data_IF_957884491303
#
_entry.id   IF_957884491303
#
_cell.length_a   1.000
_cell.length_b   1.000
_cell.length_c   1.000
_cell.angle_alpha   90.00
_cell.angle_beta   90.00
_cell.angle_gamma   90.00
#
_symmetry.space_group_name_H-M   'P 1'
#
loop_
_entity.id
_entity.type
_entity.pdbx_description
1 polymer ?
#
# COMPACT_ATOMS: atom_id res chain seq x y z
N UNK A 1 -21.56 -16.91 1.15
CA UNK A 1 -21.35 -18.33 0.88
C UNK A 1 -22.24 -19.05 0.18
N UNK A 2 -21.71 -19.23 -1.55
CA UNK A 2 -22.80 -19.89 -2.45
C UNK A 2 -22.47 -21.44 -2.34
N UNK A 3 -23.00 -21.96 -0.95
CA UNK A 3 -23.33 -23.54 -1.28
C UNK A 3 -24.01 -24.35 -2.25
N UNK A 4 -23.37 -24.87 -3.56
CA UNK A 4 -23.46 -25.26 -4.43
C UNK A 4 -22.46 -25.14 -5.59
N UNK A 5 -23.35 -26.05 -7.13
CA UNK A 5 -22.65 -26.37 -8.02
C UNK A 5 -22.04 -24.81 -9.32
N UNK A 6 -21.08 -24.35 -8.14
CA UNK A 6 -20.92 -23.08 -8.39
C UNK A 6 -21.83 -21.78 -8.51
N UNK A 7 -21.67 -20.55 -8.72
CA UNK A 7 -22.89 -19.52 -8.75
C UNK A 7 -21.44 -17.89 -9.36
N UNK A 8 -22.31 -17.05 -10.19
CA UNK A 8 -21.92 -15.39 -10.36
C UNK A 8 -21.68 -15.07 -8.76
N UNK A 9 -20.90 -14.10 -8.53
CA UNK A 9 -20.65 -13.33 -7.51
C UNK A 9 -20.44 -11.64 -8.01
N UNK A 10 -20.58 -10.89 -7.54
CA UNK A 10 -19.91 -9.80 -7.31
C UNK A 10 -18.81 -9.17 -6.34
N UNK A 11 -17.61 -9.11 -6.88
CA UNK A 11 -16.60 -9.15 -5.86
C UNK A 11 -16.49 -7.60 -5.54
N UNK A 12 -16.13 -6.88 -6.36
CA UNK A 12 -16.08 -5.30 -6.68
C UNK A 12 -16.31 -4.63 -8.11
N UNK A 13 -17.18 -3.66 -7.53
CA UNK A 13 -17.36 -2.11 -8.31
C UNK A 13 -16.83 -1.09 -8.44
N UNK A 14 -16.15 -0.45 -9.19
CA UNK A 14 -15.70 0.97 -8.82
C UNK A 14 -15.84 2.12 -10.00
N UNK A 15 -16.00 3.16 -9.59
CA UNK A 15 -16.28 4.82 -10.27
C UNK A 15 -15.20 5.48 -9.93
N UNK A 16 -14.38 5.84 -11.39
CA UNK A 16 -13.02 6.47 -11.04
C UNK A 16 -13.69 7.89 -12.03
N UNK A 17 -13.02 9.16 -11.80
CA UNK A 17 -12.77 10.25 -12.45
C UNK A 17 -11.98 11.08 -12.45
N UNK A 18 -11.06 11.17 -14.00
CA UNK A 18 -9.80 11.90 -13.49
C UNK A 18 -9.43 12.25 -14.74
N UNK A 19 -9.19 13.54 -14.57
CA UNK A 19 -9.00 14.83 -15.22
C UNK A 19 -7.81 15.96 -15.62
N UNK A 20 -7.89 16.47 -16.43
CA UNK A 20 -7.07 17.87 -16.08
C UNK A 20 -7.83 19.00 -16.85
N UNK A 21 -7.42 19.92 -16.94
CA UNK A 21 -7.47 21.64 -17.11
C UNK A 21 -6.77 22.92 -16.42
N UNK A 22 -6.09 22.98 -17.62
CA UNK A 22 -4.97 23.54 -17.64
C UNK A 22 -3.89 23.13 -17.10
N UNK A 23 -2.76 23.69 -16.00
CA UNK A 23 -1.98 23.01 -15.49
C UNK A 23 -2.75 22.04 -14.10
N UNK A 24 -3.85 22.26 -14.24
CA UNK A 24 -4.53 21.89 -12.69
C UNK A 24 -5.31 20.33 -13.34
N UNK A 25 -5.10 18.87 -12.82
CA UNK A 25 -5.25 18.00 -12.70
C UNK A 25 -6.33 17.22 -11.59
N UNK A 26 -6.50 16.18 -11.80
CA UNK A 26 -6.80 15.34 -10.33
C UNK A 26 -7.68 13.69 -10.76
N UNK A 27 -7.68 13.30 -9.93
CA UNK A 27 -7.77 11.64 -9.77
C UNK A 27 -8.78 11.33 -9.07
N UNK A 28 -9.72 10.51 -8.75
CA UNK A 28 -10.84 10.18 -7.59
C UNK A 28 -11.44 8.72 -8.19
N UNK A 29 -11.07 7.61 -7.33
CA UNK A 29 -12.01 6.67 -7.13
C UNK A 29 -12.38 5.95 -5.99
N UNK A 30 -13.85 5.97 -6.04
CA UNK A 30 -14.70 5.24 -5.20
C UNK A 30 -14.89 3.76 -5.28
N UNK A 31 -14.73 3.16 -3.91
CA UNK A 31 -14.54 1.17 -4.02
C UNK A 31 -15.92 0.86 -3.57
N UNK A 32 -16.49 -0.01 -4.18
CA UNK A 32 -18.09 -0.67 -3.25
C UNK A 32 -17.64 -1.45 -3.47
N UNK A 33 -17.17 -2.57 -2.24
CA UNK A 33 -17.42 -4.39 -1.91
C UNK A 33 -18.50 -4.33 -1.15
N UNK A 34 -18.87 -5.70 -0.72
CA UNK A 34 -19.79 -6.39 -0.31
C UNK A 34 -19.56 -5.59 1.45
N UNK A 35 -20.33 -5.78 1.95
CA UNK A 35 -20.37 -5.50 3.72
C UNK A 35 -19.77 -6.24 4.33
N UNK A 36 -19.38 -7.68 3.57
CA UNK A 36 -18.40 -8.62 4.35
C UNK A 36 -17.12 -8.19 4.26
N UNK A 37 -16.76 -7.04 3.04
CA UNK A 37 -15.24 -6.57 2.84
C UNK A 37 -15.16 -5.50 3.21
N UNK A 38 -15.84 -4.58 4.28
CA UNK A 38 -16.28 -3.42 4.78
C UNK A 38 -16.63 -2.23 4.13
N UNK A 39 -17.84 -3.01 2.93
CA UNK A 39 -18.75 -1.87 2.63
C UNK A 39 -18.39 -1.17 0.96
N UNK A 40 -18.47 0.22 1.08
CA UNK A 40 -18.08 1.37 0.68
C UNK A 40 -16.62 2.15 1.03
N UNK A 41 -15.99 2.86 -0.27
CA UNK A 41 -14.96 3.27 0.90
C UNK A 41 -14.11 4.53 -0.29
N UNK A 42 -13.76 5.32 -0.02
CA UNK A 42 -12.77 6.19 -1.25
C UNK A 42 -10.99 4.84 -1.11
N UNK A 43 -10.90 5.11 -2.39
CA UNK A 43 -9.60 4.91 -3.02
C UNK A 43 -8.61 5.90 -2.92
N UNK A 44 -8.49 6.49 -3.71
CA UNK A 44 -7.97 7.74 -3.60
C UNK A 44 -8.86 8.88 -4.24
N UNK A 45 -8.55 10.25 -4.07
CA UNK A 45 -9.27 11.52 -4.09
C UNK A 45 -8.21 12.53 -4.11
N UNK A 46 -7.39 12.88 -4.88
CA UNK A 46 -6.82 14.31 -5.23
C UNK A 46 -6.87 15.35 -6.29
N UNK A 47 -6.10 16.49 -5.89
CA UNK A 47 -6.81 17.61 -7.36
C UNK A 47 -5.14 18.03 -6.99
N UNK A 48 -4.65 17.99 -7.92
CA UNK A 48 -3.36 18.48 -8.21
C UNK A 48 -2.67 19.76 -8.89
N UNK A 49 -1.69 19.94 -9.10
CA UNK A 49 -0.64 21.35 -9.84
C UNK A 49 0.55 21.05 -10.56
N UNK A 50 0.64 20.97 -12.01
CA UNK A 50 1.49 20.38 -12.97
C UNK A 50 2.60 21.73 -12.92
N UNK A 51 3.43 22.13 -12.75
CA UNK A 51 4.54 23.05 -12.76
C UNK A 51 4.87 22.84 -14.12
N UNK A 52 5.20 21.83 -14.82
CA UNK A 52 5.74 21.30 -15.73
C UNK A 52 5.35 20.10 -15.70
N UNK A 53 6.09 18.94 -16.95
CA UNK A 53 6.23 17.75 -17.48
C UNK A 53 6.81 16.84 -16.11
N UNK A 54 8.14 17.32 -15.30
CA UNK A 54 8.60 16.53 -14.32
C UNK A 54 8.26 17.04 -12.98
N UNK A 55 7.74 17.96 -12.85
CA UNK A 55 6.77 18.70 -11.02
C UNK A 55 5.61 18.58 -11.16
N UNK A 56 5.00 18.30 -10.36
CA UNK A 56 3.79 18.28 -9.68
C UNK A 56 3.37 17.97 -8.43
N UNK A 57 2.33 18.34 -7.72
CA UNK A 57 1.95 18.50 -6.06
C UNK A 57 0.75 17.67 -6.17
N UNK A 58 0.03 17.32 -5.47
CA UNK A 58 -1.14 16.53 -5.09
C UNK A 58 -1.71 16.97 -4.01
N UNK A 59 -3.10 17.13 -3.45
CA UNK A 59 -3.48 17.56 -2.58
C UNK A 59 -4.91 16.62 -2.35
N UNK A 60 -4.70 15.92 -1.19
CA UNK A 60 -6.17 14.78 -0.73
C UNK A 60 -5.72 13.68 -0.78
N UNK A 61 -6.56 12.54 -0.73
CA UNK A 61 -5.95 11.46 -0.23
C UNK A 61 -5.05 10.85 -1.36
N UNK A 62 -3.86 10.49 -1.46
CA UNK A 62 -3.32 9.94 -2.50
C UNK A 62 -2.20 8.72 -1.88
N UNK A 63 -1.69 8.12 -2.56
CA UNK A 63 -0.69 6.82 -2.39
C UNK A 63 1.13 7.56 -2.04
N UNK A 64 0.72 6.93 -0.60
CA UNK A 64 1.91 7.10 0.18
C UNK A 64 3.24 7.13 -1.11
N UNK A 65 4.54 7.73 -0.96
CA UNK A 65 5.51 7.43 -1.83
C UNK A 65 6.44 6.63 -0.75
N UNK A 66 6.26 5.42 -0.80
CA UNK A 66 7.06 3.96 -0.33
C UNK A 66 7.39 3.37 -0.92
N UNK A 67 8.81 2.23 -1.13
CA UNK A 67 8.78 1.52 -1.42
C UNK A 67 8.59 1.30 -3.07
N UNK A 68 8.38 -0.07 -3.88
CA UNK A 68 7.96 -0.15 -5.18
C UNK A 68 6.56 0.60 -5.45
N UNK A 69 5.97 1.30 -6.21
CA UNK A 69 5.15 1.59 -6.49
C UNK A 69 4.47 1.25 -7.52
N UNK A 70 2.90 1.48 -8.25
CA UNK A 70 2.10 1.00 -7.61
C UNK A 70 2.03 0.13 -5.99
N UNK A 71 2.89 -0.70 -6.87
CA UNK A 71 2.78 -2.13 -5.56
C UNK A 71 3.89 -3.12 -6.72
N UNK A 72 4.79 -3.99 -5.16
CA UNK A 72 5.81 -4.79 -5.24
C UNK A 72 5.34 -6.51 -5.78
N UNK A 73 4.14 -6.62 -5.49
CA UNK A 73 3.68 -8.23 -5.79
C UNK A 73 3.29 -8.18 -7.60
N UNK A 74 2.97 -9.21 -8.45
CA UNK A 74 2.26 -9.26 -9.17
C UNK A 74 0.86 -9.68 -8.92
N UNK A 75 0.83 -10.90 -8.18
CA UNK A 75 -0.39 -10.91 -7.67
C UNK A 75 -1.32 -10.11 -7.39
N UNK A 76 -2.76 -10.49 -7.88
CA UNK A 76 -4.09 -9.89 -7.53
C UNK A 76 -4.11 -9.69 -5.67
N UNK A 77 -3.88 -10.50 -5.46
CA UNK A 77 -3.72 -10.95 -3.61
C UNK A 77 -2.64 -10.17 -2.78
N UNK A 78 -2.03 -9.52 -3.30
CA UNK A 78 -1.10 -8.41 -2.63
C UNK A 78 0.37 -9.66 -2.20
N UNK A 79 0.95 -8.85 -1.45
CA UNK A 79 2.31 -9.46 -0.69
C UNK A 79 2.17 -8.96 1.11
N UNK A 80 2.99 -9.43 1.80
CA UNK A 80 3.02 -9.29 2.82
C UNK A 80 3.30 -7.76 3.65
N UNK A 81 3.93 -7.16 2.53
CA UNK A 81 3.95 -5.43 2.07
C UNK A 81 2.82 -4.61 2.74
N UNK A 82 1.65 -5.50 1.62
CA UNK A 82 0.50 -4.37 1.83
C UNK A 82 -0.28 -4.80 3.13
N UNK A 83 0.09 -5.99 3.67
CA UNK A 83 -0.83 -6.42 5.22
C UNK A 83 -0.60 -5.94 6.06
N UNK A 84 0.89 -5.24 6.35
CA UNK A 84 1.73 -4.43 7.52
C UNK A 84 1.82 -2.88 6.61
N UNK A 85 0.75 -2.79 6.12
CA UNK A 85 0.98 -1.27 5.76
C UNK A 85 1.75 -0.12 5.41
N UNK A 86 2.45 -1.01 4.59
CA UNK A 86 3.86 -0.66 3.19
C UNK A 86 3.72 -0.31 1.84
N UNK A 87 2.82 -1.42 1.57
CA UNK A 87 2.42 -1.22 -0.22
C UNK A 87 1.06 -0.99 0.08
N UNK A 88 0.45 -0.39 -1.41
CA UNK A 88 -0.58 0.60 -1.99
C UNK A 88 -1.31 1.06 -0.74
N UNK A 89 -0.58 1.89 -0.20
CA UNK A 89 -1.47 2.93 0.68
C UNK A 89 -1.62 4.45 0.64
N UNK A 90 -2.84 5.06 1.29
CA UNK A 90 -3.21 5.92 0.51
C UNK A 90 -3.61 6.96 1.55
N UNK A 91 -3.30 8.14 1.77
CA UNK A 91 -3.14 9.29 3.25
C UNK A 91 -4.40 10.23 2.59
N UNK A 92 -4.06 11.22 3.58
CA UNK A 92 -4.95 12.44 3.36
C UNK A 92 -3.78 13.37 3.95
N UNK A 93 -3.79 14.00 2.58
CA UNK A 93 -2.30 15.42 3.19
C UNK A 93 -2.30 15.55 1.30
N UNK A 94 -1.29 15.84 1.41
CA UNK A 94 0.03 17.07 0.77
C UNK A 94 1.35 16.22 0.18
N UNK A 95 1.56 15.92 -0.91
CA UNK A 95 2.93 15.27 -2.21
C UNK A 95 3.52 16.21 -2.61
N UNK A 96 4.82 16.02 -3.26
CA UNK A 96 5.39 16.59 -4.14
C UNK A 96 5.91 15.57 -4.55
N UNK A 97 6.16 15.74 -6.23
CA UNK A 97 7.02 14.88 -7.35
C UNK A 97 7.96 15.42 -7.88
N UNK A 98 8.49 14.95 -8.21
CA UNK A 98 9.93 15.20 -9.73
C UNK A 98 10.20 14.04 -10.51
N UNK A 99 10.06 13.60 -11.53
CA UNK A 99 10.19 12.72 -12.17
C UNK A 99 10.51 13.28 -13.69
N UNK A 100 11.96 13.07 -13.89
CA UNK A 100 12.64 13.46 -15.32
C UNK A 100 14.30 12.94 -15.16
N UNK A 101 14.43 12.40 -16.02
CA UNK A 101 16.41 12.10 -16.45
C UNK A 101 16.75 10.68 -15.54
N UNK A 102 15.42 10.04 -15.46
CA UNK A 102 15.50 8.60 -14.73
C UNK A 102 15.49 8.70 -12.93
N UNK A 103 15.25 9.91 -12.50
CA UNK A 103 15.02 10.54 -11.41
C UNK A 103 13.56 10.33 -10.85
N UNK A 104 13.14 9.44 -10.24
CA UNK A 104 12.09 9.73 -9.18
C UNK A 104 12.10 9.55 -8.13
N UNK A 105 11.41 11.36 -7.37
CA UNK A 105 11.97 11.44 -6.06
C UNK A 105 10.74 12.33 -5.35
N UNK A 106 10.10 12.10 -4.32
CA UNK A 106 8.86 12.27 -4.04
C UNK A 106 8.95 12.58 -2.35
N UNK A 107 7.89 13.56 -1.67
CA UNK A 107 7.84 13.91 -0.41
C UNK A 107 6.56 14.11 -0.03
N UNK A 108 6.15 13.51 1.05
CA UNK A 108 5.10 13.75 1.58
C UNK A 108 4.54 14.25 2.80
N UNK A 109 3.75 15.11 3.05
CA UNK A 109 3.19 15.20 4.48
C UNK A 109 1.91 14.92 4.69
N UNK A 110 1.25 14.00 5.55
CA UNK A 110 -0.01 13.23 5.92
C UNK A 110 -0.88 13.61 6.79
N UNK A 111 -1.71 14.28 7.08
CA UNK A 111 -2.10 14.56 8.52
C UNK A 111 -3.14 13.43 8.86
N UNK A 112 -3.54 12.17 8.35
CA UNK A 112 -4.41 11.20 8.95
C UNK A 112 -4.18 10.15 7.46
N UNK A 113 -5.07 8.74 7.97
CA UNK A 113 -4.64 7.78 6.84
C UNK A 113 -6.41 8.55 6.22
N UNK A 114 -6.76 7.21 5.19
CA UNK A 114 -7.82 7.96 4.26
C UNK A 114 -9.13 7.96 5.49
N UNK A 115 -10.14 8.86 4.60
CA UNK A 115 -11.66 8.97 5.52
C UNK A 115 -12.04 8.30 5.64
N UNK A 116 -12.61 7.02 6.61
CA UNK A 116 -13.35 6.12 6.76
C UNK A 116 -14.72 6.57 6.95
N UNK A 117 -15.75 7.50 8.09
CA UNK A 117 -16.61 7.83 8.45
C UNK A 117 -17.50 8.65 7.36
N UNK A 118 -17.36 8.61 5.80
CA UNK A 118 -17.57 9.46 4.79
C UNK A 118 -19.57 8.93 4.53
N UNK A 119 -19.73 7.46 5.05
CA UNK A 119 -20.27 6.92 4.64
C UNK A 119 -21.21 6.07 6.17
N UNK A 120 -20.27 5.95 7.67
CA UNK A 120 -20.62 5.11 8.87
C UNK A 120 -19.79 3.85 8.36
N UNK A 121 -18.66 3.76 7.77
CA UNK A 121 -17.81 2.54 7.63
C UNK A 121 -17.51 2.61 8.61
N UNK A 122 -16.91 1.09 9.15
CA UNK A 122 -16.10 0.71 9.69
C UNK A 122 -14.55 1.32 10.04
N UNK A 123 -13.91 1.47 11.23
CA UNK A 123 -12.96 2.10 11.11
C UNK A 123 -12.30 1.30 10.30
N UNK A 124 -12.37 0.10 10.25
CA UNK A 124 -11.40 -1.18 8.96
C UNK A 124 -11.55 -1.28 7.42
N UNK A 125 -13.47 -0.69 7.43
CA UNK A 125 -13.79 -0.49 6.42
C UNK A 125 -12.97 0.99 5.33
N UNK A 126 -11.74 0.40 5.01
CA UNK A 126 -11.03 1.32 4.51
C UNK A 126 -10.29 0.31 3.08
N UNK A 127 -9.41 0.73 2.00
CA UNK A 127 -8.73 0.56 1.22
C UNK A 127 -7.36 -0.23 1.38
N UNK A 128 -6.45 0.78 2.29
CA UNK A 128 -5.22 0.45 2.71
C UNK A 128 -5.68 0.37 4.64
N UNK A 129 -4.51 -0.58 4.39
CA UNK A 129 -4.21 -1.39 5.85
C UNK A 129 -3.08 -0.15 6.37
N UNK A 130 -3.90 0.39 7.66
CA UNK A 130 -3.70 1.15 8.32
C UNK A 130 -3.74 1.09 10.16
N UNK A 131 -3.26 2.01 10.59
CA UNK A 131 -3.46 1.61 12.40
C UNK A 131 -4.89 2.09 12.82
N UNK A 132 -5.58 1.17 13.10
CA UNK A 132 -6.79 1.20 13.44
C UNK A 132 -7.37 1.40 14.88
N UNK A 133 -8.25 2.04 15.36
CA UNK A 133 -9.10 1.43 16.67
C UNK A 133 -9.75 0.32 16.86
N UNK A 134 -9.37 -0.52 17.53
CA UNK A 134 -10.05 -2.23 17.17
C UNK A 134 -11.00 -1.70 18.45
N UNK A 135 -12.14 -2.62 18.19
CA UNK A 135 -13.45 -2.82 19.31
C UNK A 135 -13.50 -4.18 19.38
N UNK A 136 -12.88 -5.13 18.50
CA UNK A 136 -12.98 -6.52 18.11
C UNK A 136 -12.70 -6.77 19.57
N UNK A 137 -13.43 -8.34 20.01
CA UNK A 137 -13.34 -9.24 20.95
C UNK A 137 -11.83 -10.10 21.29
N UNK A 138 -11.30 -9.68 20.09
CA UNK A 138 -9.54 -10.18 20.54
C UNK A 138 -8.45 -9.14 20.41
N UNK A 139 -8.65 -8.29 20.14
CA UNK A 139 -8.00 -7.05 20.05
C UNK A 139 -8.49 -6.04 21.09
N UNK A 140 -8.37 -6.23 22.97
CA UNK A 140 -8.75 -5.22 23.64
C UNK A 140 -7.88 -4.09 23.82
N UNK A 141 -6.43 -4.29 23.61
CA UNK A 141 -5.42 -3.46 24.30
C UNK A 141 -4.77 -2.66 23.03
N UNK A 142 -5.17 -2.32 21.99
CA UNK A 142 -4.60 -1.46 20.86
C UNK A 142 -5.75 -0.76 20.73
N UNK A 143 -7.03 -0.44 21.56
CA UNK A 143 -8.10 0.29 21.21
C UNK A 143 -7.55 1.50 21.24
N UNK A 144 -8.35 2.75 20.22
CA UNK A 144 -8.18 3.28 20.17
C UNK A 144 -6.70 4.14 19.52
N UNK A 145 -6.15 3.33 19.23
CA UNK A 145 -4.41 3.82 18.64
C UNK A 145 -4.88 3.81 17.07
N UNK A 146 -4.31 4.98 16.37
CA UNK A 146 -4.68 5.55 14.85
C UNK A 146 -3.50 6.07 14.49
N UNK A 147 -3.16 6.30 13.51
CA UNK A 147 -2.28 7.42 12.83
C UNK A 147 -2.19 8.79 12.20
N UNK A 148 -1.36 9.69 12.65
CA UNK A 148 -1.46 11.00 12.36
C UNK A 148 -0.04 11.52 11.74
N UNK A 149 -0.20 12.59 11.09
CA UNK A 149 1.18 13.45 11.38
C UNK A 149 2.66 12.83 10.67
N UNK A 150 2.07 11.95 9.06
CA UNK A 150 3.54 11.59 8.96
C UNK A 150 3.89 11.82 7.59
N UNK A 151 5.49 11.83 7.64
CA UNK A 151 5.92 12.54 6.49
C UNK A 151 6.73 11.10 6.25
N UNK A 152 6.65 11.74 4.67
CA UNK A 152 7.57 10.85 3.91
C UNK A 152 8.34 10.92 2.81
N UNK A 153 9.51 10.35 2.08
CA UNK A 153 10.25 10.78 1.35
C UNK A 153 11.10 9.10 0.87
N UNK A 154 10.51 9.46 -0.86
CA UNK A 154 11.35 8.32 -1.71
C UNK A 154 11.78 8.91 -2.72
N UNK A 155 12.84 8.18 -2.74
CA UNK A 155 14.22 9.17 -4.03
C UNK A 155 14.77 7.37 -4.64
N UNK A 156 14.25 7.38 -6.26
CA UNK A 156 14.61 6.09 -6.98
C UNK A 156 15.59 6.60 -8.30
N UNK A 157 16.14 5.97 -8.50
CA UNK A 157 16.82 6.35 -10.07
C UNK A 157 16.79 5.23 -10.86
N UNK A 158 16.35 5.19 -12.01
CA UNK A 158 15.95 4.17 -12.89
C UNK A 158 17.27 4.68 -14.36
N UNK A 159 18.27 3.10 -14.68
CA UNK A 159 19.17 3.20 -15.60
C UNK A 159 18.43 2.62 -16.33
N UNK A 160 18.72 3.01 -18.11
CA UNK A 160 18.10 2.52 -19.24
C UNK A 160 19.22 1.82 -19.68
N UNK A 161 19.09 1.00 -20.16
CA UNK A 161 20.00 -0.17 -21.13
C UNK A 161 19.96 -0.48 -22.34
N UNK A 162 18.87 0.62 -22.68
CA UNK A 162 18.83 0.69 -24.12
C UNK A 162 17.58 -0.55 -24.57
N UNK A 163 18.09 -1.04 -25.73
CA UNK A 163 17.00 -2.19 -26.31
C UNK A 163 16.70 -3.87 -25.35
N UNK A 164 17.84 -3.62 -24.37
CA UNK A 164 17.81 -4.54 -23.18
C UNK A 164 17.49 -4.52 -21.88
N UNK A 165 16.74 -2.92 -21.72
CA UNK A 165 15.75 -2.68 -20.67
C UNK A 165 16.25 -1.85 -19.74
N UNK A 166 15.59 -1.87 -18.54
CA UNK A 166 15.88 -1.13 -17.69
C UNK A 166 16.33 -1.41 -16.07
N UNK A 167 16.99 -0.83 -15.02
CA UNK A 167 17.11 -1.07 -13.59
C UNK A 167 16.90 -0.08 -13.18
N UNK A 168 16.06 0.26 -12.43
CA UNK A 168 15.64 0.92 -11.19
C UNK A 168 16.13 0.63 -9.97
N UNK A 169 16.48 1.73 -9.18
CA UNK A 169 17.19 1.20 -7.35
C UNK A 169 16.12 2.59 -6.79
N UNK A 170 16.05 2.38 -5.40
CA UNK A 170 15.16 3.30 -4.81
C UNK A 170 15.38 3.23 -3.52
N UNK A 171 15.46 4.34 -2.52
CA UNK A 171 15.20 3.76 -0.93
C UNK A 171 14.00 5.14 -0.80
N UNK A 172 13.28 4.34 0.66
CA UNK A 172 12.11 5.36 1.20
C UNK A 172 12.72 5.20 2.46
N UNK A 173 11.40 6.32 3.31
CA UNK A 173 11.17 6.43 4.37
C UNK A 173 9.99 7.43 4.71
N UNK A 174 9.49 6.90 5.93
CA UNK A 174 8.71 7.44 7.07
C UNK A 174 8.41 7.62 8.05
N UNK A 175 7.98 8.76 8.75
CA UNK A 175 8.39 8.50 9.94
C UNK A 175 6.65 9.30 10.26
N UNK A 176 5.77 9.02 11.30
CA UNK A 176 4.79 9.63 12.05
C UNK A 176 4.37 9.36 13.54
N UNK A 177 3.44 9.60 13.67
CA UNK A 177 2.68 9.80 14.96
C UNK A 177 1.57 8.50 15.39
N UNK A 178 1.64 8.02 16.07
CA UNK A 178 0.43 7.23 16.66
C UNK A 178 0.29 7.79 17.64
N UNK A 179 -1.47 8.24 17.52
CA UNK A 179 -2.42 8.85 18.73
C UNK A 179 -3.22 7.35 19.60
N UNK A 180 -3.29 7.82 20.73
CA UNK A 180 -3.74 6.84 21.58
C UNK A 180 -5.56 7.77 21.91
N UNK A 181 -6.25 7.96 20.95
CA UNK A 181 -7.59 8.53 21.11
C UNK A 181 -8.34 8.18 22.65
N UNK A 182 -7.55 7.29 23.25
CA UNK A 182 -8.58 7.36 25.05
C UNK A 182 -7.52 7.72 26.07
N UNK A 183 -6.12 8.13 25.78
CA UNK A 183 -5.81 8.98 26.67
C UNK A 183 -5.28 10.26 26.44
N UNK A 184 -5.41 10.30 24.79
CA UNK A 184 -5.04 11.59 24.27
C UNK A 184 -2.96 11.27 24.04
N UNK A 185 -2.58 10.19 24.55
CA UNK A 185 -0.96 10.33 24.10
C UNK A 185 -0.54 10.00 23.11
N UNK A 186 0.73 10.70 22.70
CA UNK A 186 1.22 9.55 21.23
C UNK A 186 2.40 9.19 20.90
N UNK A 187 3.18 8.42 20.65
CA UNK A 187 4.23 8.46 20.02
C UNK A 187 4.61 7.83 18.64
N UNK A 188 6.04 7.73 18.27
CA UNK A 188 6.00 7.80 17.13
C UNK A 188 5.95 6.05 16.51
N UNK A 189 5.97 6.21 15.18
CA UNK A 189 6.01 5.11 14.06
C UNK A 189 7.30 6.02 12.87
N UNK A 190 7.99 4.71 12.62
CA UNK A 190 8.49 4.76 11.02
C UNK A 190 9.07 3.43 10.47
N UNK A 191 9.04 3.73 9.17
CA UNK A 191 9.65 2.35 8.48
C UNK A 191 10.89 3.07 7.29
N UNK A 192 11.17 1.71 7.04
CA UNK A 192 12.56 2.67 6.26
C UNK A 192 12.23 1.50 4.92
N UNK A 193 12.42 1.51 3.91
CA UNK A 193 12.88 0.61 1.98
C UNK A 193 13.64 0.72 1.41
N UNK A 194 14.70 -0.56 1.03
CA UNK A 194 15.22 -0.37 -0.29
C UNK A 194 14.49 -1.21 -0.76
N UNK A 195 14.94 -0.80 -2.66
CA UNK A 195 14.21 -1.79 -3.42
C UNK A 195 14.73 -1.63 -5.01
N UNK A 196 14.48 -2.71 -5.72
CA UNK A 196 15.14 -3.13 -7.18
C UNK A 196 13.97 -3.36 -7.76
N UNK A 197 14.02 -3.01 -8.83
CA UNK A 197 13.32 -2.67 -9.97
C UNK A 197 13.39 -3.27 -11.13
N UNK A 198 13.36 -4.21 -11.96
CA UNK A 198 14.00 -4.29 -13.69
C UNK A 198 13.37 -5.57 -14.24
N UNK A 199 13.37 -4.98 -16.24
CA UNK A 199 12.94 -5.52 -17.22
C UNK A 199 13.65 -5.73 -18.21
N UNK A 200 14.27 -6.99 -18.44
CA UNK A 200 14.89 -7.46 -19.39
C UNK A 200 14.45 -7.92 -20.78
N UNK A 201 14.00 -7.50 -21.63
CA UNK A 201 12.93 -8.42 -22.46
C UNK A 201 11.74 -7.97 -22.04
N UNK A 202 11.66 -10.05 -21.73
CA UNK A 202 10.18 -10.17 -21.39
C UNK A 202 10.44 -10.94 -19.46
N UNK A 203 11.68 -10.69 -19.50
CA UNK A 203 12.08 -10.88 -18.12
C UNK A 203 11.80 -9.72 -16.81
N UNK A 204 11.09 -9.88 -16.44
CA UNK A 204 10.48 -8.70 -14.91
C UNK A 204 10.87 -9.53 -13.75
N UNK A 205 11.90 -8.24 -12.74
CA UNK A 205 11.92 -8.51 -11.37
C UNK A 205 11.73 -7.75 -10.35
N UNK A 206 10.97 -7.91 -9.51
CA UNK A 206 11.09 -6.52 -8.53
C UNK A 206 11.43 -7.27 -6.86
N UNK A 207 12.49 -6.61 -6.02
CA UNK A 207 13.09 -6.68 -5.33
C UNK A 207 12.69 -6.09 -3.68
N UNK A 208 12.35 -6.05 -3.22
CA UNK A 208 12.17 -5.14 -1.90
C UNK A 208 12.39 -5.42 -0.41
N UNK A 209 12.91 -5.07 0.49
CA UNK A 209 13.40 -5.13 1.82
C UNK A 209 12.68 -3.60 2.39
N UNK A 210 11.85 -3.63 3.68
CA UNK A 210 11.53 -2.96 4.52
C UNK A 210 11.76 -3.37 6.28
N UNK A 211 11.64 -2.44 6.47
CA UNK A 211 11.77 -2.35 8.36
C UNK A 211 10.77 -1.50 8.79
N UNK A 212 9.86 -2.17 10.09
CA UNK A 212 9.04 -1.47 10.25
C UNK A 212 8.99 -1.13 11.99
N UNK A 213 8.75 0.21 12.67
CA UNK A 213 8.75 0.08 14.11
C UNK A 213 7.00 1.31 14.42
N UNK A 214 6.77 0.45 15.10
CA UNK A 214 5.36 1.36 15.67
C UNK A 214 5.02 1.14 17.26
N UNK A 215 5.34 2.35 17.89
CA UNK A 215 5.79 2.32 19.37
C UNK A 215 3.70 2.80 19.60
N UNK A 216 3.12 2.20 19.76
CA UNK A 216 1.50 1.96 19.82
C UNK A 216 1.47 3.01 21.70
N UNK A 217 1.51 3.74 21.92
CA UNK A 217 1.20 5.10 23.41
C UNK A 217 0.37 4.35 24.40
N UNK A 218 0.29 4.03 25.52
CA UNK A 218 -0.52 3.67 26.59
C UNK A 218 -1.13 2.63 26.26
N UNK A 219 -0.61 1.60 25.84
CA UNK A 219 -1.26 0.19 25.93
C UNK A 219 -0.73 -1.03 26.95
N UNK A 220 -1.34 -1.63 27.25
CA UNK A 220 -0.83 -2.73 28.18
C UNK A 220 0.12 -3.93 27.37
N UNK A 221 0.27 -4.38 25.98
CA UNK A 221 1.25 -4.73 25.46
C UNK A 221 1.73 -4.27 24.16
N UNK A 222 2.56 -4.06 23.88
CA UNK A 222 2.91 -2.84 23.01
C UNK A 222 3.56 -3.71 21.98
N UNK A 223 4.08 -5.10 21.77
CA UNK A 223 3.93 -5.84 20.79
C UNK A 223 3.71 -5.80 19.60
N UNK A 224 2.58 -5.70 19.62
CA UNK A 224 1.19 -5.52 18.08
C UNK A 224 0.49 -3.86 18.11
N UNK A 225 0.20 -3.72 17.41
CA UNK A 225 -0.76 -2.86 16.56
C UNK A 225 -1.59 -3.47 16.31
N UNK A 226 -2.59 -3.10 15.95
CA UNK A 226 -4.16 -3.78 15.03
C UNK A 226 -4.08 -2.75 13.83
N UNK A 227 -3.57 -3.44 12.87
CA UNK A 227 -4.44 -2.53 11.53
C UNK A 227 -5.32 -3.22 10.69
N UNK A 228 -6.14 -2.44 9.95
CA UNK A 228 -7.32 -2.97 9.26
C UNK A 228 -7.64 -2.33 7.70
N UNK A 229 -8.06 -2.79 7.09
CA UNK A 229 -8.53 -2.94 5.62
C UNK A 229 -9.92 -3.75 5.25
N UNK A 230 -10.43 -3.39 4.64
CA UNK A 230 -11.98 -4.32 4.04
C UNK A 230 -12.99 -4.76 5.07
N UNK A 231 -12.82 -4.27 5.67
CA UNK A 231 -13.52 -4.72 7.25
C UNK A 231 -13.14 -5.66 8.23
N UNK A 232 -11.76 -5.98 7.79
CA UNK A 232 -10.95 -7.21 8.64
C UNK A 232 -9.33 -6.84 9.90
N UNK A 233 -9.82 -6.33 10.82
CA UNK A 233 -8.09 -6.05 11.20
C UNK A 233 -7.51 -7.32 11.93
N UNK A 234 -6.36 -7.27 11.67
CA UNK A 234 -5.10 -7.86 12.16
C UNK A 234 -4.36 -7.32 13.45
N UNK A 235 -3.48 -8.62 14.11
CA UNK A 235 -2.42 -7.80 14.68
C UNK A 235 -0.91 -7.70 14.02
N UNK A 236 -0.56 -6.63 13.85
CA UNK A 236 0.75 -6.67 13.28
C UNK A 236 1.87 -6.35 14.32
N UNK A 237 3.39 -7.00 14.57
CA UNK A 237 4.21 -7.02 15.56
C UNK A 237 4.86 -5.33 15.55
N UNK A 238 5.43 -4.82 15.88
CA UNK A 238 5.50 -3.52 16.38
C UNK A 238 6.48 -3.21 15.95
N UNK A 239 7.45 -4.51 15.85
CA UNK A 239 8.78 -4.42 14.99
C UNK A 239 9.20 -5.47 14.24
N UNK A 240 9.37 -5.47 12.90
CA UNK A 240 9.29 -6.24 12.05
C UNK A 240 10.23 -6.06 11.18
N UNK A 241 10.74 -6.87 9.99
CA UNK A 241 11.09 -6.48 8.81
C UNK A 241 10.28 -7.46 7.79
N UNK A 242 10.21 -7.06 6.42
CA UNK A 242 9.82 -7.23 5.39
C UNK A 242 10.59 -7.63 4.21
N UNK A 243 10.40 -8.89 3.66
CA UNK A 243 11.16 -9.33 2.63
C UNK A 243 10.34 -9.68 1.22
N UNK A 244 10.23 -8.70 0.33
CA UNK A 244 9.20 -9.19 -1.02
C UNK A 244 10.10 -9.18 -2.26
N UNK A 245 9.77 -10.21 -3.03
CA UNK A 245 10.39 -10.73 -4.12
C UNK A 245 9.06 -10.66 -5.46
N UNK A 246 9.21 -10.55 -6.52
CA UNK A 246 8.09 -10.58 -7.48
C UNK A 246 8.81 -11.29 -8.90
N UNK A 247 9.29 -12.12 -9.44
CA UNK A 247 9.42 -12.53 -10.48
C UNK A 247 8.60 -12.94 -12.10
N UNK A 248 8.84 -12.29 -13.00
CA UNK A 248 7.44 -12.39 -13.89
C UNK A 248 8.28 -12.50 -15.31
N UNK A 249 7.53 -13.04 -16.51
CA UNK A 249 7.81 -13.30 -17.74
C UNK A 249 6.51 -12.93 -19.06
N UNK A 250 7.05 -12.09 -19.48
CA UNK A 250 5.66 -11.40 -20.42
C UNK A 250 6.26 -12.31 -21.93
N UNK A 251 4.91 -13.05 -21.96
CA UNK A 251 4.91 -13.58 -23.07
C UNK A 251 3.56 -13.29 -24.21
N UNK A 252 4.40 -12.50 -25.10
CA UNK A 252 3.61 -11.80 -26.32
C UNK A 252 2.53 -12.78 -27.11
N UNK A 253 1.40 -13.02 -26.77
CA UNK A 253 0.58 -13.52 -27.80
C UNK A 253 -0.69 -12.66 -28.48
N UNK A 254 -1.28 -14.07 -29.37
CA UNK A 254 -2.12 -13.19 -30.16
C UNK A 254 -3.65 -14.30 -30.42
N UNK A 255 -4.05 -14.13 -29.49
CA UNK A 255 -5.05 -15.40 -29.30
C UNK A 255 -6.46 -14.59 -29.23
N UNK A 256 -6.90 -14.36 -30.20
CA UNK A 256 -8.36 -13.54 -29.94
C UNK A 256 -8.61 -12.17 -28.92
N UNK A 257 -8.92 -11.92 -27.52
CA UNK A 257 -8.71 -10.63 -27.08
C UNK A 257 -7.40 -10.95 -26.05
N UNK A 258 -6.88 -12.14 -25.62
CA UNK A 258 -5.87 -12.03 -25.36
C UNK A 258 -4.41 -11.77 -25.53
N UNK A 259 -3.90 -10.75 -25.95
CA UNK A 259 -2.29 -10.19 -26.26
C UNK A 259 -0.99 -10.33 -25.46
N UNK A 260 -0.91 -10.54 -24.36
CA UNK A 260 -0.08 -11.22 -23.80
C UNK A 260 -0.51 -12.34 -22.32
N UNK A 261 0.51 -13.36 -21.85
CA UNK A 261 0.63 -14.18 -21.08
C UNK A 261 1.30 -13.60 -19.90
N UNK A 262 1.67 -13.32 -18.87
CA UNK A 262 2.92 -12.55 -17.93
C UNK A 262 2.51 -14.10 -16.87
N UNK A 263 3.03 -15.47 -16.55
CA UNK A 263 3.60 -15.80 -15.66
C UNK A 263 3.69 -15.18 -14.68
N UNK A 264 3.81 -15.64 -13.31
CA UNK A 264 4.55 -14.72 -11.85
C UNK A 264 4.61 -15.75 -11.09
N UNK A 265 5.50 -15.25 -9.74
CA UNK A 265 5.85 -15.76 -9.09
C UNK A 265 6.25 -15.09 -7.73
N UNK A 266 5.74 -14.29 -6.89
CA UNK A 266 5.37 -13.87 -5.82
C UNK A 266 5.95 -14.23 -4.44
N UNK A 267 6.76 -13.52 -3.73
CA UNK A 267 7.32 -14.49 -2.43
C UNK A 267 7.46 -12.96 -1.56
N UNK A 268 6.80 -13.39 -0.34
CA UNK A 268 7.02 -12.58 0.46
C UNK A 268 7.35 -13.12 2.03
N UNK A 269 7.48 -12.77 3.02
CA UNK A 269 8.13 -13.12 4.21
C UNK A 269 8.39 -11.05 5.15
N UNK A 270 7.48 -11.84 6.33
CA UNK A 270 7.45 -10.58 7.47
C UNK A 270 8.56 -11.37 8.38
N UNK A 271 9.58 -10.76 9.12
CA UNK A 271 10.27 -11.88 10.44
C UNK A 271 9.79 -10.83 11.60
N UNK A 272 9.56 -11.49 12.76
CA UNK A 272 9.02 -10.32 13.61
C UNK A 272 10.03 -10.58 14.61
N UNK A 273 10.20 -9.35 15.77
CA UNK A 273 11.27 -9.25 16.53
C UNK A 273 10.29 -9.84 17.65
N UNK A 274 9.85 -10.67 17.87
CA UNK A 274 8.85 -11.37 19.21
C UNK A 274 9.12 -12.98 19.11
N UNK A 275 10.03 -13.01 19.83
CA UNK A 275 10.66 -14.69 19.91
C UNK A 275 9.28 -15.77 19.79
N UNK A 276 8.59 -15.21 20.36
CA UNK A 276 7.28 -16.53 20.82
C UNK A 276 6.32 -16.42 19.46
N UNK A 277 6.47 -15.69 18.59
CA UNK A 277 5.72 -15.30 16.95
C UNK A 277 6.43 -15.97 16.16
N UNK A 278 5.37 -17.15 15.15
CA UNK A 278 5.84 -17.21 14.02
C UNK A 278 6.13 -16.34 12.94
N UNK A 279 7.34 -16.17 11.99
CA UNK A 279 6.98 -15.37 10.63
C UNK A 279 5.93 -16.08 10.01
N UNK A 280 5.61 -14.66 9.41
CA UNK A 280 4.77 -14.75 8.28
C UNK A 280 5.00 -15.53 6.80
N UNK A 281 4.67 -16.20 5.79
CA UNK A 281 5.34 -16.53 4.45
C UNK A 281 4.22 -16.64 3.82
N UNK A 282 4.45 -16.09 2.49
CA UNK A 282 3.52 -15.93 1.86
C UNK A 282 4.00 -16.47 0.46
N UNK A 283 3.53 -17.25 -0.58
CA UNK A 283 3.82 -17.85 -2.12
C UNK A 283 3.14 -17.74 -2.57
N UNK A 284 2.76 -16.94 -3.87
CA UNK A 284 2.28 -16.56 -5.27
C UNK A 284 1.87 -17.02 -6.43
N UNK A 285 2.01 -18.36 -6.89
CA UNK A 285 2.13 -18.52 -8.77
C UNK A 285 0.99 -18.64 -9.42
N UNK A 286 0.91 -17.26 -10.38
CA UNK A 286 -0.17 -17.27 -11.43
C UNK A 286 0.38 -16.85 -12.15
N UNK A 287 -0.61 -16.52 -12.95
CA UNK A 287 -0.36 -15.94 -14.64
C UNK A 287 -1.61 -14.40 -14.84
N UNK A 288 -1.40 -13.20 -15.14
CA UNK A 288 -2.28 -12.44 -15.71
C UNK A 288 -2.14 -12.61 -17.87
N UNK A 289 -3.39 -11.82 -17.50
CA UNK A 289 -3.58 -12.03 -19.15
C UNK A 289 -4.07 -11.00 -19.53
#
# INVERSE_FOLDING_TARGET
NVRGNGGFTVDTFRIGASGSYGSLIFDAEWAFYPESFGGNYIHHGWVGYEFSDARQIQVGVSQVPFGIQPYASSSWFFNNTYYVGLEDDYEAGIKAMYQANGWDIQGAYYMNSEQVDFFGASNAGRYSYDVVPSTSAGYIDTRGVTEQHQFNAKVAYSFDHGGLGFTKVGVSGQRGQLLNQGTGETDWHAAYAAHLQGRYGGFEAKLEFAQQELNPPSVTDDRFVVMGAYGSPNRVASEHNVYSSSLAYHIPVNAGPISEIKPYYDFSQVTKDVDAWNDNVNHDIGFLT
#
